data_IF_410421723841
#
_entry.id   IF_410421723841
#
_cell.length_a   1.000
_cell.length_b   1.000
_cell.length_c   1.000
_cell.angle_alpha   90.00
_cell.angle_beta   90.00
_cell.angle_gamma   90.00
#
_symmetry.space_group_name_H-M   'P 1'
#
loop_
_entity.id
_entity.type
_entity.pdbx_description
1 polymer ?
#
# COMPACT_ATOMS: atom_id res chain seq x y z
N UNK A 1 3.33 -1.02 16.96
CA UNK A 1 2.95 0.20 15.52
C UNK A 1 2.73 -0.22 14.41
N UNK A 2 1.79 -0.43 13.92
CA UNK A 2 1.98 -1.38 12.55
C UNK A 2 1.75 0.40 11.00
N UNK A 3 3.01 -0.04 10.49
CA UNK A 3 2.76 1.40 9.40
C UNK A 3 1.60 2.36 8.97
N UNK A 4 1.26 2.80 8.44
CA UNK A 4 0.15 2.99 7.78
C UNK A 4 0.05 2.74 6.51
N UNK A 5 -1.14 1.98 6.16
CA UNK A 5 -1.23 0.93 5.48
C UNK A 5 -2.49 1.22 3.88
N UNK A 6 -2.32 2.31 3.06
CA UNK A 6 -3.55 2.67 2.30
C UNK A 6 -4.41 1.23 1.85
N UNK A 7 -4.17 0.68 1.45
CA UNK A 7 -4.74 -0.82 0.65
C UNK A 7 -4.16 -2.06 0.95
N UNK A 8 -4.49 -2.92 1.62
CA UNK A 8 -3.97 -4.27 2.20
C UNK A 8 -3.59 -5.25 0.95
N UNK A 9 -3.54 -4.58 0.14
CA UNK A 9 -3.19 -5.16 -1.50
C UNK A 9 -1.44 -4.49 -1.64
N UNK A 10 -0.87 -5.14 -2.49
CA UNK A 10 0.40 -4.88 -2.59
C UNK A 10 0.25 -4.63 -4.42
N UNK A 11 -0.33 -4.44 -4.94
CA UNK A 11 -0.23 -4.39 -6.21
C UNK A 11 -0.68 -2.82 -6.43
N UNK A 12 -1.86 -1.78 -6.06
CA UNK A 12 -1.76 -0.81 -6.40
C UNK A 12 0.17 0.40 -5.64
N UNK A 13 0.51 -0.31 -4.94
CA UNK A 13 2.11 0.36 -4.53
C UNK A 13 3.06 -0.41 -5.28
N UNK A 14 3.43 -1.16 -6.03
CA UNK A 14 3.96 -1.74 -7.34
C UNK A 14 3.92 -1.57 -8.48
N UNK A 15 2.30 -1.78 -8.74
CA UNK A 15 2.30 -1.49 -10.29
C UNK A 15 1.84 -0.07 -10.19
N UNK A 16 1.32 0.85 -9.30
CA UNK A 16 0.77 1.76 -9.91
C UNK A 16 2.08 2.68 -10.00
N UNK A 17 2.81 3.12 -9.27
CA UNK A 17 4.44 3.55 -8.79
C UNK A 17 5.07 3.74 -9.98
N UNK A 18 5.53 2.38 -10.26
CA UNK A 18 6.80 1.63 -11.23
C UNK A 18 6.65 1.04 -12.08
N UNK A 19 5.68 0.38 -12.57
CA UNK A 19 4.83 0.06 -13.90
C UNK A 19 5.39 1.00 -14.73
N UNK A 20 6.02 0.64 -16.13
CA UNK A 20 7.14 1.15 -16.58
C UNK A 20 5.78 1.85 -17.73
N UNK A 21 4.62 1.74 -18.08
CA UNK A 21 3.50 2.57 -18.42
C UNK A 21 2.34 2.96 -17.70
N UNK A 22 2.51 3.08 -16.93
CA UNK A 22 1.45 3.55 -15.90
C UNK A 22 1.58 5.11 -15.12
N UNK A 23 0.77 5.99 -15.36
CA UNK A 23 0.86 6.92 -15.63
C UNK A 23 1.52 7.88 -13.34
N UNK A 24 1.07 7.19 -13.33
CA UNK A 24 2.00 7.35 -11.74
C UNK A 24 3.34 6.89 -11.57
N UNK A 25 3.93 6.87 -12.10
CA UNK A 25 4.95 6.39 -12.38
C UNK A 25 6.09 7.72 -12.60
N UNK A 26 5.96 8.60 -12.04
CA UNK A 26 6.86 9.96 -12.30
C UNK A 26 8.33 9.74 -12.15
N UNK A 27 8.62 8.58 -11.82
CA UNK A 27 10.51 8.43 -12.13
C UNK A 27 11.03 8.34 -13.00
N UNK A 28 9.70 7.53 -14.14
CA UNK A 28 9.92 7.03 -15.60
C UNK A 28 10.50 5.56 -15.10
N UNK A 29 11.09 5.12 -14.30
CA UNK A 29 11.06 3.40 -14.29
C UNK A 29 10.84 2.55 -15.20
N UNK A 30 11.44 1.77 -15.85
CA UNK A 30 11.22 1.09 -16.85
C UNK A 30 12.25 -0.29 -16.60
N UNK A 31 11.46 -1.35 -16.43
CA UNK A 31 12.53 -2.52 -16.28
C UNK A 31 11.92 -3.80 -16.92
N UNK A 32 11.47 -4.31 -17.66
CA UNK A 32 10.31 -5.31 -18.74
C UNK A 32 10.73 -6.63 -17.59
N UNK A 33 11.48 -7.06 -17.08
CA UNK A 33 11.28 -7.94 -15.76
C UNK A 33 10.03 -7.97 -14.71
N UNK A 34 10.30 -6.11 -14.33
CA UNK A 34 9.92 -5.75 -13.25
C UNK A 34 8.30 -5.68 -13.79
N UNK A 35 8.52 -5.31 -14.80
CA UNK A 35 6.76 -5.09 -15.52
C UNK A 35 5.97 -6.54 -15.65
N UNK A 36 6.49 -7.80 -16.01
CA UNK A 36 5.94 -8.57 -16.40
C UNK A 36 5.70 -9.66 -14.67
N UNK A 37 6.69 -9.39 -13.65
CA UNK A 37 6.35 -9.68 -12.36
C UNK A 37 4.96 -9.06 -12.18
N UNK A 38 4.81 -7.88 -11.82
CA UNK A 38 3.60 -7.32 -11.04
C UNK A 38 2.49 -7.73 -12.08
N UNK A 39 2.50 -7.57 -13.33
CA UNK A 39 1.35 -8.19 -14.36
C UNK A 39 1.32 -9.23 -13.98
N UNK A 40 1.73 -10.58 -13.78
CA UNK A 40 1.57 -11.43 -13.41
C UNK A 40 1.11 -11.59 -11.37
N UNK A 41 1.91 -10.87 -11.03
CA UNK A 41 1.08 -10.69 -9.81
C UNK A 41 -0.32 -10.11 -9.83
N UNK A 42 -0.75 -9.54 -10.78
CA UNK A 42 -2.12 -8.60 -10.91
C UNK A 42 -3.10 -9.71 -11.38
N UNK A 43 -2.69 -10.53 -12.41
CA UNK A 43 -3.52 -11.39 -13.38
C UNK A 43 -4.04 -12.95 -12.67
N UNK A 44 -2.57 -13.19 -11.55
CA UNK A 44 -2.77 -14.69 -10.91
C UNK A 44 -3.94 -14.13 -9.69
N UNK A 45 -4.76 -15.60 -9.96
CA UNK A 45 -5.76 -16.18 -9.14
C UNK A 45 -5.13 -16.98 -7.89
N UNK A 46 -3.91 -17.66 -8.11
CA UNK A 46 -3.37 -18.79 -6.97
C UNK A 46 -2.44 -17.58 -6.35
N UNK A 47 -2.89 -17.84 -4.70
CA UNK A 47 -2.15 -17.15 -3.82
C UNK A 47 -0.82 -17.04 -3.62
N UNK A 48 -0.15 -18.21 -3.88
CA UNK A 48 1.17 -18.54 -4.07
C UNK A 48 1.82 -17.74 -5.42
N UNK A 49 1.26 -17.73 -6.18
CA UNK A 49 1.81 -17.52 -7.38
C UNK A 49 2.13 -15.77 -7.38
N UNK A 50 0.92 -15.73 -6.98
CA UNK A 50 1.04 -14.12 -6.67
C UNK A 50 1.52 -13.68 -5.51
N UNK A 51 1.60 -14.26 -4.74
CA UNK A 51 3.42 -14.22 -3.65
C UNK A 51 5.04 -13.86 -4.43
N UNK A 52 5.18 -14.97 -4.67
CA UNK A 52 6.20 -15.14 -5.70
C UNK A 52 6.73 -14.41 -6.75
N UNK A 53 5.42 -13.83 -7.43
CA UNK A 53 5.93 -12.62 -8.22
C UNK A 53 5.67 -11.28 -7.86
N UNK A 54 5.45 -11.06 -7.13
CA UNK A 54 5.48 -9.73 -5.86
C UNK A 54 6.47 -9.95 -5.52
N UNK A 55 7.72 -10.73 -4.85
CA UNK A 55 8.58 -10.95 -4.10
C UNK A 55 9.61 -10.74 -5.09
N UNK A 56 9.55 -11.50 -6.30
CA UNK A 56 10.43 -11.02 -7.59
C UNK A 56 10.63 -9.54 -7.96
N UNK A 57 9.49 -8.96 -7.58
CA UNK A 57 9.13 -7.17 -8.12
C UNK A 57 9.70 -6.78 -7.49
N UNK A 58 9.76 -6.89 -5.67
CA UNK A 58 10.21 -6.34 -5.23
C UNK A 58 11.62 -6.28 -4.80
N UNK A 59 11.93 -7.66 -5.31
CA UNK A 59 13.55 -7.68 -5.29
C UNK A 59 14.34 -6.60 -6.08
N UNK A 60 13.69 -6.79 -7.45
CA UNK A 60 14.24 -5.85 -8.39
C UNK A 60 14.10 -4.59 -7.80
N UNK A 61 13.04 -4.00 -7.52
CA UNK A 61 13.13 -2.44 -7.13
C UNK A 61 14.24 -2.69 -5.88
N UNK A 62 14.87 -3.42 -4.82
CA UNK A 62 15.20 -3.41 -4.00
C UNK A 62 16.54 -3.19 -4.40
N UNK A 63 16.78 -3.68 -5.28
CA UNK A 63 18.28 -3.71 -6.25
C UNK A 63 18.57 -2.63 -7.18
N UNK A 64 17.35 -2.33 -7.87
CA UNK A 64 17.60 -0.96 -8.94
C UNK A 64 17.22 0.31 -7.68
N UNK A 65 17.00 0.57 -6.75
CA UNK A 65 16.55 1.60 -5.67
C UNK A 65 15.48 2.64 -6.82
N UNK A 66 14.51 2.25 -7.60
CA UNK A 66 13.87 2.98 -8.18
C UNK A 66 13.30 4.53 -7.88
N UNK A 67 13.18 4.37 -6.87
CA UNK A 67 12.32 5.51 -6.00
C UNK A 67 12.85 5.40 -4.50
N UNK A 68 13.42 6.44 -3.67
CA UNK A 68 13.66 6.61 -2.54
C UNK A 68 12.32 6.46 -1.75
N UNK A 69 11.95 5.50 -0.71
CA UNK A 69 11.19 6.07 0.44
C UNK A 69 11.48 6.21 1.49
N UNK A 70 10.85 7.16 1.60
CA UNK A 70 10.91 7.82 3.12
C UNK A 70 10.35 7.13 4.13
N UNK A 71 10.84 7.15 5.29
CA UNK A 71 9.97 6.17 6.21
C UNK A 71 9.08 7.31 6.53
N UNK A 72 7.70 6.77 6.75
CA UNK A 72 6.17 7.62 7.43
C UNK A 72 6.42 7.58 8.47
N UNK A 73 6.18 9.19 9.03
CA UNK A 73 5.78 8.92 10.84
C UNK A 73 4.63 8.43 11.19
N UNK A 74 4.72 8.48 12.62
CA UNK A 74 3.77 7.74 13.56
C UNK A 74 2.66 8.45 13.03
N UNK A 75 1.35 7.56 12.93
CA UNK A 75 -0.22 7.99 12.82
C UNK A 75 -0.40 8.31 14.68
N UNK A 76 -0.87 9.39 14.72
CA UNK A 76 -1.84 9.83 15.90
C UNK A 76 -3.36 10.59 15.88
N UNK A 77 -4.20 9.66 16.41
CA UNK A 77 -5.29 10.13 16.27
C UNK A 77 -5.89 10.58 17.24
N UNK A 78 -6.22 11.61 17.85
CA UNK A 78 -6.52 12.05 19.07
C UNK A 78 -7.99 12.25 18.86
N UNK A 79 -8.74 12.08 19.76
CA UNK A 79 -10.35 12.60 20.35
C UNK A 79 -10.57 13.00 21.74
N UNK A 80 -12.50 13.39 21.66
CA UNK A 80 -12.43 13.51 23.29
C UNK A 80 -12.74 12.60 23.75
N UNK A 81 -12.38 12.52 25.38
CA UNK A 81 -13.11 11.81 26.30
C UNK A 81 -14.53 11.00 25.71
N UNK A 82 -15.25 11.70 25.56
CA UNK A 82 -16.82 11.67 25.55
C UNK A 82 -17.12 11.17 24.12
N UNK A 83 -16.30 10.94 23.12
CA UNK A 83 -16.19 9.97 21.92
C UNK A 83 -16.41 8.49 22.10
N UNK A 84 -17.53 7.93 21.58
CA UNK A 84 -17.24 6.08 21.65
C UNK A 84 -17.91 5.97 20.75
N UNK A 85 -17.11 4.37 20.01
CA UNK A 85 -17.16 3.67 19.01
C UNK A 85 -16.33 4.46 17.72
N UNK A 86 -15.29 4.87 17.84
CA UNK A 86 -14.82 5.83 16.96
C UNK A 86 -13.24 4.59 17.49
N UNK A 87 -13.05 3.76 16.40
CA UNK A 87 -11.40 2.77 16.22
C UNK A 87 -11.31 3.59 15.20
N UNK A 88 -9.65 4.37 15.04
CA UNK A 88 -8.98 4.47 13.98
C UNK A 88 -8.35 3.73 13.37
N UNK A 89 -8.48 3.91 11.80
CA UNK A 89 -8.10 2.44 10.82
C UNK A 89 -6.57 2.43 10.81
N UNK A 90 -5.78 1.51 10.54
CA UNK A 90 -4.43 1.66 9.86
C UNK A 90 -4.28 2.49 8.26
N UNK A 91 -5.44 2.45 7.80
CA UNK A 91 -5.55 3.42 6.37
C UNK A 91 -5.86 4.80 5.93
N UNK A 92 -6.34 5.33 7.95
CA UNK A 92 -6.60 5.84 8.03
C UNK A 92 -8.11 6.65 7.64
N UNK A 93 -8.88 5.54 7.25
CA UNK A 93 -9.88 5.50 6.58
C UNK A 93 -10.87 5.92 7.91
N UNK A 94 -11.91 6.51 7.54
CA UNK A 94 -12.69 7.21 9.09
C UNK A 94 -14.03 6.51 8.57
N UNK A 95 -13.90 4.74 8.09
CA UNK A 95 -15.46 3.90 8.64
C UNK A 95 -15.99 3.99 9.34
N UNK A 96 -15.21 3.96 10.65
CA UNK A 96 -15.57 3.49 12.01
C UNK A 96 -16.69 5.00 12.49
N UNK A 97 -16.39 6.54 12.15
CA UNK A 97 -17.84 7.18 12.08
C UNK A 97 -18.68 6.74 12.17
N UNK A 98 -19.12 5.72 11.34
CA UNK A 98 -20.68 5.38 10.97
C UNK A 98 -20.85 4.46 12.65
N UNK A 99 -20.06 3.86 13.30
CA UNK A 99 -20.40 3.67 14.68
C UNK A 99 -20.21 4.34 15.95
N UNK A 100 -19.70 5.95 15.50
CA UNK A 100 -19.45 6.67 16.19
C UNK A 100 -20.60 7.48 16.80
N UNK A 101 -20.34 7.91 18.24
CA UNK A 101 -21.67 8.53 18.75
C UNK A 101 -20.85 9.00 20.30
N UNK A 102 -21.23 10.16 20.36
CA UNK A 102 -21.60 11.22 22.18
C UNK A 102 -21.75 10.51 23.09
N UNK A 103 -21.07 10.27 23.84
CA UNK A 103 -21.42 10.20 25.35
C UNK A 103 -21.65 11.52 26.02
N UNK A 104 -22.88 12.32 26.10
CA UNK A 104 -23.02 13.61 26.35
C UNK A 104 -24.29 14.11 27.75
#
# INVERSE_FOLDING_TARGET
MAPSVTYRDPDPYLFDWLHSQYARNRGKYANPRYDQAVEEGRRSLNPRRRHEAYAEAQLIAAEEVPMIVPLGPPRFDPYRSYVRGFAPLANAMRLTLRETWLNR
#
